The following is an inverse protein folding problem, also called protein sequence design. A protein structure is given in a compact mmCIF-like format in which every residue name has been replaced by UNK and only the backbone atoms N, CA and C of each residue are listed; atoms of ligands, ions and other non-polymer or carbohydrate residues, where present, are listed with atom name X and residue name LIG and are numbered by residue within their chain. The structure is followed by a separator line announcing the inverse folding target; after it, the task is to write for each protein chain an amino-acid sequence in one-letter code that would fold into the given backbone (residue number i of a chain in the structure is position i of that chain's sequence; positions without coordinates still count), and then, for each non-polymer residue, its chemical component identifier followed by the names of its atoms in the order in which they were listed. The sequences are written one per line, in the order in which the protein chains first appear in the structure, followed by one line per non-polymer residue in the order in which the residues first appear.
data_IF_324649066033
#
_entry.id   IF_324649066033
#
_cell.length_a   1.000
_cell.length_b   1.000
_cell.length_c   1.000
_cell.angle_alpha   90.00
_cell.angle_beta   90.00
_cell.angle_gamma   90.00
#
_symmetry.space_group_name_H-M   'P 1'
#
loop_
_entity.id
_entity.type
_entity.pdbx_description
1 polymer ?
#
# COMPACT_ATOMS: atom_id res chain seq x y z
N UNK A 1 -13.17 1.52 17.09
CA UNK A 1 -13.27 1.95 16.37
C UNK A 1 -13.09 1.23 15.63
N UNK A 2 -13.68 1.52 14.05
CA UNK A 2 -14.02 0.71 13.25
C UNK A 2 -12.93 1.41 11.68
N UNK A 3 -11.74 0.74 11.72
CA UNK A 3 -10.96 0.68 10.71
C UNK A 3 -11.35 0.69 9.90
N UNK A 4 -11.11 1.05 8.03
CA UNK A 4 -11.69 0.89 7.25
C UNK A 4 -10.57 0.86 6.13
N UNK A 5 -10.15 -0.24 5.77
CA UNK A 5 -8.68 -0.37 4.60
C UNK A 5 -8.96 0.06 3.34
N UNK A 6 -8.76 0.34 2.53
CA UNK A 6 -9.15 0.77 0.77
C UNK A 6 -7.65 0.65 0.09
N UNK A 7 -7.80 -0.16 -0.38
CA UNK A 7 -6.95 -0.27 -1.58
C UNK A 7 -7.25 0.08 -3.38
N UNK A 8 -6.23 0.60 -3.67
CA UNK A 8 -6.70 0.85 -5.10
C UNK A 8 -5.37 0.80 -6.03
N UNK A 9 -5.11 0.30 -7.51
CA UNK A 9 -4.33 0.39 -8.29
C UNK A 9 -4.36 1.36 -9.37
N UNK A 10 -3.92 2.35 -9.67
CA UNK A 10 -4.69 2.79 -10.94
C UNK A 10 -3.58 4.00 -11.34
N UNK A 11 -2.99 3.62 -12.59
CA UNK A 11 -2.05 4.23 -13.29
C UNK A 11 -2.53 5.73 -14.17
N UNK A 12 -3.66 6.04 -13.16
CA UNK A 12 -4.18 7.32 -14.38
C UNK A 12 -4.58 8.55 -13.02
N UNK A 13 -4.90 9.60 -12.68
CA UNK A 13 -5.08 10.66 -11.71
C UNK A 13 -6.33 10.28 -10.55
N UNK A 14 -6.60 8.81 -11.34
CA UNK A 14 -7.80 8.38 -10.18
C UNK A 14 -7.54 8.23 -9.09
N UNK A 15 -6.26 7.88 -8.65
CA UNK A 15 -5.15 7.73 -7.12
C UNK A 15 -5.62 9.21 -6.44
N UNK A 16 -5.74 10.11 -6.92
CA UNK A 16 -5.63 11.41 -6.13
C UNK A 16 -7.38 11.71 -5.53
N UNK A 17 -8.10 11.33 -6.77
CA UNK A 17 -9.49 11.45 -6.78
C UNK A 17 -9.96 10.18 -5.18
N UNK A 18 -10.18 9.21 -5.33
CA UNK A 18 -9.81 8.04 -4.39
C UNK A 18 -9.75 8.59 -3.46
N UNK A 19 -8.52 8.94 -2.83
CA UNK A 19 -7.58 9.52 -1.87
C UNK A 19 -8.32 10.64 -1.13
N UNK A 20 -8.68 11.35 -1.97
CA UNK A 20 -9.43 12.57 -1.58
C UNK A 20 -10.76 12.35 -0.92
N UNK A 21 -11.74 11.29 -1.76
CA UNK A 21 -13.02 11.16 -1.05
C UNK A 21 -13.05 10.63 0.05
N UNK A 22 -11.97 9.61 0.24
CA UNK A 22 -11.88 9.15 1.70
C UNK A 22 -11.27 9.61 3.02
N UNK A 23 -10.76 10.78 2.26
CA UNK A 23 -9.92 11.73 3.48
C UNK A 23 -11.32 13.12 3.84
N UNK A 24 -12.31 13.29 2.68
CA UNK A 24 -13.64 14.24 3.16
C UNK A 24 -14.85 13.24 3.90
N UNK A 25 -14.52 11.66 3.83
CA UNK A 25 -15.60 11.12 4.38
C UNK A 25 -15.52 10.87 5.87
N UNK A 26 -14.75 11.64 6.68
CA UNK A 26 -15.01 11.49 8.21
C UNK A 26 -14.62 9.76 8.65
N UNK A 27 -14.18 8.84 8.03
CA UNK A 27 -13.96 7.51 8.44
C UNK A 27 -12.59 7.24 8.94
N UNK A 28 -12.69 6.32 10.35
CA UNK A 28 -11.41 6.20 10.06
C UNK A 28 -10.72 5.03 9.40
N UNK A 29 -9.84 5.52 8.28
CA UNK A 29 -8.76 5.09 6.85
C UNK A 29 -7.88 4.57 7.29
N UNK A 30 -7.16 3.71 6.47
CA UNK A 30 -5.99 3.60 5.92
C UNK A 30 -5.86 2.99 4.19
N UNK A 31 -5.30 4.10 3.61
CA UNK A 31 -5.64 4.19 2.23
C UNK A 31 -4.09 3.50 2.03
N UNK A 32 -4.21 2.32 1.03
CA UNK A 32 -3.31 1.51 0.77
C UNK A 32 -3.02 1.54 -0.66
N UNK A 33 -1.36 2.50 -1.30
CA UNK A 33 -1.37 2.26 -2.43
C UNK A 33 0.05 1.17 -2.85
N UNK A 34 -0.24 0.41 -3.71
CA UNK A 34 0.24 -1.09 -3.91
C UNK A 34 0.82 -0.42 -5.13
N UNK A 35 2.34 -0.96 -5.76
CA UNK A 35 2.98 -1.56 -6.64
C UNK A 35 2.57 -2.71 -7.29
N UNK A 36 3.05 -3.08 -8.14
CA UNK A 36 2.79 -4.38 -8.77
C UNK A 36 2.93 -5.45 -8.14
N UNK A 37 1.45 -6.09 -8.19
CA UNK A 37 1.30 -7.31 -7.78
C UNK A 37 1.53 -8.87 -7.97
N UNK A 38 2.50 -9.79 -7.92
CA UNK A 38 2.37 -11.45 -7.82
C UNK A 38 2.62 -11.78 -7.00
N UNK A 39 2.91 -13.32 -7.17
CA UNK A 39 2.75 -14.38 -5.88
C UNK A 39 3.92 -14.85 -6.08
N UNK A 40 4.43 -14.97 -4.61
CA UNK A 40 5.51 -15.99 -4.32
C UNK A 40 5.45 -16.37 -3.18
N UNK A 41 5.74 -18.15 -3.05
CA UNK A 41 5.39 -18.45 -1.61
C UNK A 41 6.30 -18.11 -0.21
N UNK A 42 5.74 -17.65 0.91
CA UNK A 42 6.92 -17.22 2.06
C UNK A 42 7.21 -15.87 1.77
N UNK A 43 6.93 -14.84 1.09
CA UNK A 43 7.95 -13.80 0.16
C UNK A 43 6.34 -12.74 0.94
N UNK A 44 6.86 -12.44 2.29
CA UNK A 44 5.84 -11.17 3.69
C UNK A 44 6.51 -10.00 3.25
N UNK A 45 7.90 -10.19 2.98
CA UNK A 45 8.45 -8.92 2.92
C UNK A 45 7.62 -7.91 2.32
N UNK A 46 7.22 -5.96 2.91
CA UNK A 46 7.12 -5.33 2.94
C UNK A 46 7.89 -3.99 3.22
N UNK A 47 7.85 -2.79 2.62
CA UNK A 47 8.78 -1.55 2.42
C UNK A 47 7.70 -1.02 2.80
N UNK A 48 7.49 -0.04 3.51
CA UNK A 48 6.46 1.49 3.67
C UNK A 48 7.09 2.58 2.77
N UNK A 49 6.06 3.05 2.45
CA UNK A 49 6.40 4.41 1.51
C UNK A 49 5.34 5.53 2.11
N UNK A 50 5.88 6.53 2.87
CA UNK A 50 4.82 7.96 3.43
C UNK A 50 4.23 8.68 2.71
N UNK A 51 2.89 9.19 2.44
CA UNK A 51 2.37 10.29 1.63
C UNK A 51 3.60 11.21 1.48
N UNK A 52 2.99 11.78 0.38
CA UNK A 52 4.58 12.81 -0.09
C UNK A 52 5.91 12.53 0.18
N UNK A 53 6.40 11.50 -0.05
CA UNK A 53 7.73 10.93 -0.70
C UNK A 53 7.39 9.77 -1.77
N UNK A 54 8.41 10.13 -2.31
CA UNK A 54 8.87 9.38 -3.74
C UNK A 54 8.44 8.25 -3.56
N UNK A 55 7.62 7.61 -4.48
CA UNK A 55 7.24 6.22 -4.75
C UNK A 55 7.97 5.26 -5.46
N UNK A 56 8.84 5.31 -4.51
CA UNK A 56 9.81 4.09 -5.76
C UNK A 56 9.70 3.16 -5.05
N UNK A 57 9.79 1.72 -6.24
CA UNK A 57 9.50 -0.01 -6.07
C UNK A 57 8.38 -0.45 -7.11
N UNK A 58 9.17 -1.60 -7.85
CA UNK A 58 8.60 -1.98 -9.11
C UNK A 58 7.41 -3.05 -8.51
N UNK A 59 7.40 -3.32 -7.51
CA UNK A 59 6.53 -4.72 -7.52
C UNK A 59 6.96 -5.16 -5.77
N UNK A 60 5.64 -5.72 -5.53
CA UNK A 60 5.06 -6.37 -4.00
C UNK A 60 4.26 -7.53 -4.12
N UNK A 61 4.74 -8.96 -3.13
CA UNK A 61 3.66 -9.77 -3.17
C UNK A 61 2.62 -9.34 -2.37
N UNK A 62 0.69 -10.44 -3.16
CA UNK A 62 -0.02 -10.48 -2.17
C UNK A 62 0.08 -10.75 -0.62
N UNK A 63 1.11 -11.78 -0.44
CA UNK A 63 1.51 -12.38 1.00
C UNK A 63 2.20 -10.99 1.57
N UNK A 64 2.53 -10.52 1.02
CA UNK A 64 3.50 -9.11 1.95
C UNK A 64 2.40 -8.30 2.00
N UNK A 65 1.83 -7.72 1.28
CA UNK A 65 0.06 -6.63 1.44
C UNK A 65 -0.46 -7.60 2.46
N UNK A 66 -0.73 -8.53 2.68
CA UNK A 66 -1.71 -9.55 3.54
C UNK A 66 -0.93 -9.36 4.88
N UNK A 67 0.68 -9.45 4.79
CA UNK A 67 1.19 -9.16 6.38
C UNK A 67 0.84 -8.07 6.80
N UNK A 68 0.91 -6.96 5.89
CA UNK A 68 0.88 -5.72 6.41
C UNK A 68 -0.47 -5.40 7.15
N UNK A 69 -1.58 -5.83 6.39
CA UNK A 69 -3.03 -5.41 6.74
C UNK A 69 -2.76 -6.28 8.49
N UNK A 70 -2.71 -7.64 8.17
CA UNK A 70 -2.19 -8.25 9.68
C UNK A 70 -1.38 -7.61 10.97
N UNK A 71 -0.49 -6.92 10.10
CA UNK A 71 0.07 -5.92 10.98
C UNK A 71 -0.55 -4.54 11.54
N UNK A 72 -1.74 -3.87 10.68
CA UNK A 72 -1.90 -3.01 11.03
C UNK A 72 -3.62 -3.24 11.80
N UNK A 73 -3.77 -4.26 11.61
CA UNK A 73 -4.76 -5.08 12.72
C UNK A 73 -4.79 -5.32 14.17
N UNK A 74 -3.19 -5.29 14.31
CA UNK A 74 -2.46 -5.70 15.53
C UNK A 74 -2.34 -3.85 16.19
N UNK A 75 -2.03 -3.14 15.47
CA UNK A 75 -2.17 -1.07 16.04
C UNK A 75 -2.43 -0.79 15.12
N UNK A 76 -4.00 -0.50 15.19
CA UNK A 76 -4.62 0.11 13.61
C UNK A 76 -4.32 1.76 14.07
N UNK A 77 -3.80 2.17 15.25
CA UNK A 77 -3.41 3.63 15.30
C UNK A 77 -1.80 3.83 14.70
N UNK A 78 -1.29 2.70 13.68
CA UNK A 78 0.21 3.29 13.52
C UNK A 78 -0.22 3.95 12.35
N UNK A 79 -1.21 3.41 11.07
CA UNK A 79 -1.30 4.60 9.78
C UNK A 79 -2.55 4.71 9.66
N UNK A 80 -3.46 5.02 10.77
CA UNK A 80 -4.43 5.94 10.67
C UNK A 80 -4.89 7.41 9.87
N UNK A 81 -5.95 7.52 9.19
CA UNK A 81 -6.24 8.92 8.33
C UNK A 81 -4.91 9.16 7.01
N UNK A 82 -4.18 8.08 7.14
CA UNK A 82 -3.25 8.11 6.28
C UNK A 82 -2.74 7.12 5.06
N UNK A 83 -2.62 7.91 4.10
CA UNK A 83 -2.07 6.86 2.47
C UNK A 83 -0.78 6.17 2.45
N UNK A 84 -0.91 5.62 2.66
CA UNK A 84 0.79 4.31 3.32
C UNK A 84 1.44 3.31 1.62
N UNK A 85 1.94 3.88 1.05
CA UNK A 85 2.72 3.26 0.04
C UNK A 85 3.21 1.66 0.26
N UNK A 86 2.92 0.57 -0.22
CA UNK A 86 3.19 -0.86 0.15
C UNK A 86 4.63 -1.10 -1.38
N UNK A 87 5.62 -1.27 -1.20
CA UNK A 87 6.55 -2.20 -1.91
C UNK A 87 7.42 -3.18 -1.46
N UNK A 88 7.51 -4.22 -2.36
CA UNK A 88 9.03 -4.92 -1.86
C UNK A 88 10.20 -4.70 -1.67
N UNK A 89 11.38 -4.60 -0.30
CA UNK A 89 12.25 -4.09 -0.46
C UNK A 89 13.31 -4.50 -1.53
N UNK A 90 14.10 -3.37 -2.43
CA UNK A 90 15.05 -3.49 -2.80
C UNK A 90 14.44 -3.59 -4.25
N UNK A 91 13.17 -3.25 -4.59
CA UNK A 91 12.33 -3.38 -5.94
C UNK A 91 12.42 -2.01 -6.47
N UNK A 92 12.81 -0.55 -5.63
CA UNK A 92 13.41 0.33 -6.02
C UNK A 92 14.26 0.36 -6.97
N UNK A 93 15.40 -0.89 -7.12
CA UNK A 93 16.43 -0.77 -7.91
C UNK A 93 16.22 -1.45 -9.25
N UNK A 94 14.35 -1.70 -9.51
CA UNK A 94 13.86 -2.16 -10.59
C UNK A 94 13.22 -1.41 -11.02
N UNK A 95 13.32 -0.95 -12.80
CA UNK A 95 12.82 -0.10 -13.71
C UNK A 95 11.44 -0.57 -13.86
N UNK A 96 11.06 -2.08 -13.85
CA UNK A 96 10.15 -2.23 -13.94
C UNK A 96 9.34 -4.21 -13.37
N UNK A 97 8.45 -4.36 -13.25
CA UNK A 97 8.40 -5.47 -12.34
C UNK A 97 8.90 -6.37 -13.53
N UNK A 98 9.60 -7.76 -12.15
CA UNK A 98 9.98 -8.92 -12.73
C UNK A 98 8.77 -9.96 -13.16
N UNK A 99 9.10 -10.14 -14.42
CA UNK A 99 8.11 -11.04 -15.07
C UNK A 99 8.82 -12.58 -15.09
N UNK A 100 7.48 -13.15 -14.90
CA UNK A 100 7.81 -14.72 -15.04
C UNK A 100 7.32 -15.54 -15.84
#
# INVERSE_FOLDING_TARGET
MRLVIIGAYSPTNNRVIGAKLVDESGLDYTYLRMTWLYNQEGNRSYKLIPQGEPYKGAQVTRQAVAQYVMDLLQDPSRDLGVSVGIVEPGSEALAKPVFY
#
